data_IF_954729827620
#
_entry.id   IF_954729827620
#
_cell.length_a   1.000
_cell.length_b   1.000
_cell.length_c   1.000
_cell.angle_alpha   90.00
_cell.angle_beta   90.00
_cell.angle_gamma   90.00
#
_symmetry.space_group_name_H-M   'P 1'
#
loop_
_entity.id
_entity.type
_entity.pdbx_description
1 polymer ?
#
# COMPACT_ATOMS: atom_id res chain seq x y z
N UNK A 1 28.20 -48.67 11.43
CA UNK A 1 27.21 -48.08 10.26
C UNK A 1 27.34 -46.54 10.36
N UNK A 2 28.02 -45.67 9.33
CA UNK A 2 26.92 -44.55 9.47
C UNK A 2 25.98 -44.27 8.53
N UNK A 3 24.68 -43.95 8.93
CA UNK A 3 23.43 -43.62 8.49
C UNK A 3 23.62 -42.26 7.80
N UNK A 4 23.54 -42.19 6.39
CA UNK A 4 23.36 -41.17 5.65
C UNK A 4 22.04 -40.53 5.34
N UNK A 5 21.65 -39.09 5.68
CA UNK A 5 20.44 -38.50 5.23
C UNK A 5 20.36 -38.02 4.06
N UNK A 6 19.46 -38.71 2.62
CA UNK A 6 19.19 -38.08 1.81
C UNK A 6 19.60 -36.56 1.80
N UNK A 7 20.03 -35.98 0.47
CA UNK A 7 20.02 -34.35 0.26
C UNK A 7 19.09 -33.66 0.32
N UNK A 8 18.19 -35.06 -0.03
CA UNK A 8 16.78 -33.96 -0.46
C UNK A 8 15.93 -34.10 0.76
N UNK A 9 16.33 -34.89 1.74
CA UNK A 9 15.22 -34.69 2.98
C UNK A 9 15.94 -33.16 3.93
N UNK A 10 17.16 -33.28 3.60
CA UNK A 10 18.00 -32.49 4.14
C UNK A 10 17.19 -30.70 4.01
N UNK A 11 17.01 -30.86 2.36
CA UNK A 11 16.61 -29.53 1.90
C UNK A 11 15.06 -29.34 2.27
N UNK A 12 13.78 -30.51 2.57
CA UNK A 12 12.81 -30.28 2.84
C UNK A 12 12.81 -29.60 4.02
N UNK A 13 13.64 -30.76 5.02
CA UNK A 13 13.75 -29.84 6.56
C UNK A 13 14.06 -28.62 7.10
N UNK A 14 14.88 -27.93 5.94
CA UNK A 14 15.35 -26.67 5.60
C UNK A 14 14.51 -25.88 5.23
N UNK A 15 13.48 -26.18 4.32
CA UNK A 15 12.21 -25.39 3.65
C UNK A 15 11.29 -25.36 4.76
N UNK A 16 10.79 -26.26 5.61
CA UNK A 16 9.92 -26.47 6.87
C UNK A 16 10.00 -25.49 7.79
N UNK A 17 11.63 -25.30 7.70
CA UNK A 17 12.46 -24.02 9.39
C UNK A 17 12.37 -22.76 8.37
N UNK A 18 11.61 -22.06 7.42
CA UNK A 18 11.62 -21.08 6.93
C UNK A 18 11.73 -19.76 7.87
N UNK A 19 10.59 -20.11 8.67
CA UNK A 19 10.30 -19.11 9.58
C UNK A 19 10.61 -19.14 10.42
N UNK A 20 11.85 -20.19 11.45
CA UNK A 20 12.81 -20.14 12.12
C UNK A 20 13.76 -19.67 12.10
N UNK A 21 14.11 -18.60 12.21
CA UNK A 21 15.71 -17.59 11.63
C UNK A 21 16.82 -18.46 12.65
N UNK A 22 16.31 -18.67 14.21
CA UNK A 22 17.45 -19.10 14.52
C UNK A 22 17.80 -20.64 14.40
N UNK A 23 16.68 -21.28 14.27
CA UNK A 23 17.07 -22.76 13.60
C UNK A 23 17.91 -22.89 12.88
N UNK A 24 17.40 -22.45 11.81
CA UNK A 24 18.20 -22.13 10.88
C UNK A 24 19.83 -21.51 10.78
N UNK A 25 20.08 -20.66 11.72
CA UNK A 25 21.26 -20.42 12.31
C UNK A 25 22.40 -21.57 12.88
N UNK A 26 21.59 -22.24 13.60
CA UNK A 26 21.78 -23.46 13.85
C UNK A 26 22.20 -24.46 13.01
N UNK A 27 21.09 -24.88 11.95
CA UNK A 27 21.80 -25.37 11.34
C UNK A 27 22.89 -25.27 9.84
N UNK A 28 23.06 -24.12 10.07
CA UNK A 28 24.68 -23.20 9.33
C UNK A 28 25.70 -23.61 10.26
N UNK A 29 25.86 -24.05 11.65
CA UNK A 29 27.17 -24.41 12.41
C UNK A 29 27.42 -25.67 12.00
N UNK A 30 26.05 -26.61 11.99
CA UNK A 30 26.07 -28.02 11.81
C UNK A 30 26.48 -28.74 10.45
N UNK A 31 27.00 -27.84 9.10
CA UNK A 31 27.16 -28.51 7.94
C UNK A 31 27.08 -27.38 7.45
N UNK A 32 28.13 -27.63 6.15
CA UNK A 32 28.49 -26.83 5.19
C UNK A 32 27.64 -26.74 3.70
N UNK A 33 26.77 -28.11 3.98
CA UNK A 33 25.92 -28.25 2.62
C UNK A 33 24.56 -27.75 3.26
N UNK A 34 24.03 -27.39 4.27
CA UNK A 34 23.05 -26.84 5.24
C UNK A 34 23.09 -25.46 4.86
N UNK A 35 24.23 -24.31 4.81
CA UNK A 35 24.62 -22.70 4.81
C UNK A 35 24.24 -22.33 4.04
N UNK A 36 24.12 -23.42 2.43
CA UNK A 36 23.80 -22.90 1.35
C UNK A 36 22.74 -22.38 0.88
N UNK A 37 21.75 -23.48 1.77
CA UNK A 37 20.16 -23.73 1.70
C UNK A 37 19.35 -22.76 2.33
N UNK A 38 20.36 -22.67 3.91
CA UNK A 38 19.70 -21.86 5.11
C UNK A 38 20.28 -20.69 4.44
N UNK A 39 20.84 -20.17 3.72
CA UNK A 39 21.63 -18.70 3.31
C UNK A 39 20.30 -18.14 2.85
N UNK A 40 19.61 -18.80 1.77
CA UNK A 40 18.49 -18.33 1.00
C UNK A 40 17.31 -17.78 1.90
N UNK A 41 16.92 -18.49 2.68
CA UNK A 41 16.19 -17.75 3.70
C UNK A 41 16.24 -17.44 4.78
N UNK A 42 18.21 -17.19 5.44
CA UNK A 42 18.52 -15.90 6.15
C UNK A 42 18.80 -14.69 6.05
N UNK A 43 19.22 -14.78 4.30
CA UNK A 43 19.44 -13.87 3.56
C UNK A 43 17.98 -13.32 2.73
N UNK A 44 17.18 -14.09 2.52
CA UNK A 44 15.35 -13.53 2.11
C UNK A 44 15.25 -11.89 2.16
N UNK A 45 15.48 -11.46 3.04
CA UNK A 45 14.73 -9.99 3.35
C UNK A 45 15.70 -9.47 4.46
N UNK A 46 16.37 -8.54 4.08
CA UNK A 46 17.51 -7.42 4.26
C UNK A 46 16.77 -6.36 4.96
N UNK A 47 17.42 -5.93 5.82
CA UNK A 47 16.85 -4.66 6.18
C UNK A 47 18.15 -3.73 6.71
N UNK A 48 18.52 -2.49 5.95
CA UNK A 48 19.48 -1.14 6.46
C UNK A 48 19.03 -0.38 7.48
N UNK A 49 19.10 -0.45 8.42
CA UNK A 49 18.58 0.83 9.33
C UNK A 49 19.59 1.44 10.14
N UNK A 50 19.63 2.88 11.00
CA UNK A 50 20.79 3.75 11.46
C UNK A 50 20.87 2.44 12.51
N UNK A 51 21.88 3.34 13.50
CA UNK A 51 22.62 4.18 13.43
C UNK A 51 23.90 3.93 12.30
N UNK A 52 24.07 2.61 11.93
CA UNK A 52 24.98 2.15 10.90
C UNK A 52 24.70 2.37 9.68
N UNK A 53 25.26 2.85 9.02
CA UNK A 53 25.41 2.63 7.34
C UNK A 53 25.77 1.12 7.15
N UNK A 54 24.38 0.32 6.86
CA UNK A 54 25.05 -0.87 6.58
C UNK A 54 25.71 -1.02 5.16
N UNK A 55 25.44 -0.38 3.89
CA UNK A 55 25.91 -0.80 2.92
C UNK A 55 27.20 -0.62 3.03
N UNK A 56 28.03 0.32 3.79
CA UNK A 56 29.51 0.17 3.60
C UNK A 56 30.27 -1.14 4.65
N UNK A 57 29.13 -1.19 5.89
CA UNK A 57 29.74 -2.73 6.60
C UNK A 57 29.50 -3.95 5.38
N UNK A 58 28.24 -3.56 5.01
CA UNK A 58 28.20 -5.22 3.59
C UNK A 58 28.94 -5.11 2.91
N UNK A 59 29.73 -4.12 2.40
CA UNK A 59 30.92 -4.49 1.49
C UNK A 59 32.49 -4.38 2.14
N UNK A 60 32.13 -4.46 3.50
CA UNK A 60 33.54 -4.95 4.24
C UNK A 60 33.18 -6.30 4.34
N UNK A 61 32.15 -6.95 4.53
CA UNK A 61 31.98 -8.31 5.50
C UNK A 61 31.61 -9.55 3.82
N UNK A 62 31.44 -8.38 2.45
CA UNK A 62 31.68 -9.20 1.47
C UNK A 62 32.16 -8.77 0.64
N UNK A 63 33.56 -8.53 0.72
CA UNK A 63 34.54 -7.68 -0.54
C UNK A 63 34.31 -7.92 -1.75
N UNK A 64 34.12 -9.51 -1.86
CA UNK A 64 33.69 -9.95 -3.18
C UNK A 64 32.51 -9.99 -3.58
N UNK A 65 31.70 -9.55 -4.39
CA UNK A 65 30.25 -9.74 -4.41
C UNK A 65 29.82 -11.02 -5.25
N UNK A 66 30.59 -11.95 -5.58
CA UNK A 66 30.22 -13.58 -6.24
C UNK A 66 30.27 -14.01 -4.87
N UNK A 67 30.42 -13.84 -3.48
CA UNK A 67 30.03 -14.92 -2.24
C UNK A 67 29.35 -13.61 -1.16
N UNK A 68 28.78 -12.79 -1.76
CA UNK A 68 27.68 -12.17 -1.42
C UNK A 68 26.26 -12.57 -1.21
N UNK A 69 25.86 -12.92 -0.55
CA UNK A 69 24.64 -13.84 0.05
C UNK A 69 23.31 -12.37 -0.83
N UNK A 70 24.12 -10.95 -1.05
CA UNK A 70 23.11 -9.94 -1.83
C UNK A 70 22.40 -11.10 -2.60
N UNK A 71 22.86 -11.69 -4.06
CA UNK A 71 21.87 -12.36 -4.63
C UNK A 71 20.21 -13.20 -3.86
N UNK A 72 20.48 -13.97 -3.05
CA UNK A 72 19.47 -14.46 -1.95
C UNK A 72 18.51 -13.33 -1.84
N UNK A 73 18.49 -11.82 -1.66
CA UNK A 73 17.81 -11.10 -1.07
C UNK A 73 16.13 -10.68 -2.25
N UNK A 74 15.25 -10.95 -1.68
CA UNK A 74 13.86 -10.96 -2.64
C UNK A 74 13.54 -9.30 -1.84
N UNK A 75 13.47 -9.39 -0.65
CA UNK A 75 13.01 -8.02 -0.12
C UNK A 75 14.64 -7.12 0.78
N UNK A 76 14.29 -6.05 0.12
CA UNK A 76 15.60 -5.38 0.47
C UNK A 76 14.84 -3.82 1.43
N UNK A 77 14.94 -3.70 2.59
CA UNK A 77 14.23 -2.50 2.81
C UNK A 77 15.61 -1.25 3.01
N UNK A 78 15.52 -0.17 2.68
CA UNK A 78 16.62 0.82 3.14
C UNK A 78 15.57 1.86 4.16
N UNK A 79 16.03 1.82 4.95
CA UNK A 79 15.38 2.95 6.15
C UNK A 79 16.28 4.06 6.67
N UNK A 80 16.33 5.59 6.87
CA UNK A 80 17.01 6.58 6.51
C UNK A 80 18.52 6.12 6.39
N UNK A 81 18.42 6.12 5.03
CA UNK A 81 19.59 6.10 4.30
C UNK A 81 20.37 7.29 4.91
N UNK A 82 21.85 7.11 4.74
CA UNK A 82 22.64 7.96 4.80
C UNK A 82 23.19 8.65 3.30
N UNK A 83 23.85 9.69 3.18
CA UNK A 83 23.84 10.17 2.26
C UNK A 83 24.77 9.27 1.10
N UNK A 84 24.29 8.94 -0.03
CA UNK A 84 24.70 7.33 -0.63
C UNK A 84 26.20 8.26 -1.41
N UNK A 85 27.30 7.41 -1.41
CA UNK A 85 28.56 8.10 -2.39
C UNK A 85 28.74 7.40 -3.84
N UNK A 86 29.27 7.15 -4.78
CA UNK A 86 29.40 6.40 -5.94
C UNK A 86 29.91 5.00 -5.53
N UNK A 87 30.56 4.50 -4.25
CA UNK A 87 30.70 3.31 -4.12
C UNK A 87 29.69 1.90 -3.61
N UNK A 88 28.81 2.60 -3.63
CA UNK A 88 27.65 2.14 -2.54
C UNK A 88 26.75 1.81 -3.70
N UNK A 89 26.68 2.84 -4.82
CA UNK A 89 26.05 1.97 -5.96
C UNK A 89 26.36 0.70 -6.33
N UNK A 90 27.50 -0.15 -6.60
CA UNK A 90 28.12 -0.73 -7.45
C UNK A 90 27.52 -2.29 -6.24
N UNK A 91 27.63 -2.27 -4.19
CA UNK A 91 27.12 -2.90 -3.55
C UNK A 91 25.89 -3.18 -3.88
N UNK A 92 24.91 -2.16 -4.25
CA UNK A 92 23.74 -2.10 -4.78
C UNK A 92 23.00 -2.68 -5.84
N UNK A 93 24.27 -2.94 -6.69
CA UNK A 93 23.41 -4.06 -8.46
C UNK A 93 24.04 -5.39 -7.84
N UNK A 94 24.84 -5.70 -6.54
CA UNK A 94 24.89 -7.06 -5.96
C UNK A 94 23.15 -7.61 -5.70
N UNK A 95 22.31 -6.73 -5.03
CA UNK A 95 21.04 -7.21 -5.03
C UNK A 95 20.17 -7.01 -6.30
N UNK A 96 20.97 -7.22 -7.47
CA UNK A 96 19.97 -7.43 -8.58
C UNK A 96 18.57 -8.45 -8.99
N UNK A 97 18.34 -9.24 -7.62
CA UNK A 97 17.51 -10.18 -7.64
C UNK A 97 16.04 -10.08 -6.81
N UNK A 98 15.98 -8.34 -5.83
CA UNK A 98 14.96 -7.89 -5.29
C UNK A 98 13.80 -7.58 -5.99
N UNK A 99 12.91 -8.14 -5.60
CA UNK A 99 11.42 -8.41 -6.19
C UNK A 99 10.53 -7.30 -4.96
N UNK A 100 10.62 -6.78 -4.09
CA UNK A 100 10.21 -5.76 -3.11
C UNK A 100 11.42 -4.63 -2.31
N UNK A 101 11.01 -3.77 -3.06
CA UNK A 101 11.69 -2.64 -2.24
C UNK A 101 11.42 -2.01 -1.51
N UNK A 102 11.78 -1.54 -0.53
CA UNK A 102 10.94 -0.55 0.75
C UNK A 102 12.32 0.70 0.94
N UNK A 103 12.29 1.67 0.56
CA UNK A 103 13.11 2.89 0.61
C UNK A 103 12.33 4.09 2.05
N UNK A 104 12.31 4.37 2.93
CA UNK A 104 11.93 5.19 3.95
C UNK A 104 13.18 6.38 4.32
N UNK A 105 12.69 7.51 4.26
CA UNK A 105 13.34 8.62 4.01
C UNK A 105 12.93 9.58 5.42
N UNK A 106 11.93 9.06 6.24
CA UNK A 106 11.05 9.94 7.09
C UNK A 106 12.07 10.87 8.17
N UNK A 107 12.62 10.14 8.63
CA UNK A 107 13.50 10.88 9.90
C UNK A 107 14.11 11.79 9.65
N UNK A 108 14.57 12.80 8.65
CA UNK A 108 15.33 13.53 7.87
C UNK A 108 15.19 14.61 7.74
N UNK A 109 15.53 15.61 8.53
CA UNK A 109 14.48 17.11 8.51
C UNK A 109 14.74 17.72 7.48
N UNK A 110 16.30 17.39 6.68
CA UNK A 110 16.54 18.46 5.80
C UNK A 110 17.63 18.00 4.71
N UNK A 111 18.01 17.04 4.64
CA UNK A 111 18.58 16.49 3.57
C UNK A 111 18.11 15.69 2.14
N UNK A 112 18.78 16.30 1.43
CA UNK A 112 18.12 15.95 -0.09
C UNK A 112 18.61 14.60 -0.31
N UNK A 113 18.02 13.52 -0.31
CA UNK A 113 18.87 12.37 -0.30
C UNK A 113 18.94 12.02 -1.78
N UNK A 114 20.56 11.90 -2.54
CA UNK A 114 20.03 11.57 -4.43
C UNK A 114 19.57 10.06 -3.94
N UNK A 115 18.48 9.57 -5.07
CA UNK A 115 17.86 8.07 -5.69
C UNK A 115 18.86 7.63 -6.72
N UNK A 116 20.08 8.50 -7.44
CA UNK A 116 20.34 7.71 -8.03
C UNK A 116 21.21 6.26 -8.28
N UNK A 117 22.04 6.37 -6.62
CA UNK A 117 22.37 4.82 -6.72
C UNK A 117 21.06 3.74 -6.41
N UNK A 118 19.86 4.30 -6.59
CA UNK A 118 19.37 3.08 -6.69
C UNK A 118 18.78 2.86 -7.87
N UNK A 119 18.68 4.02 -9.09
CA UNK A 119 18.24 3.42 -10.02
C UNK A 119 18.62 2.13 -10.59
N UNK A 120 17.45 1.20 -10.86
CA UNK A 120 17.64 0.23 -11.94
C UNK A 120 18.05 -1.11 -11.28
N UNK A 121 18.83 -1.24 -9.92
CA UNK A 121 20.01 -1.70 -9.58
C UNK A 121 19.04 -3.07 -9.26
N UNK A 122 17.58 -3.24 -9.58
CA UNK A 122 17.21 -4.82 -9.69
C UNK A 122 16.13 -4.22 -10.63
N UNK A 123 16.40 -5.13 -11.60
CA UNK A 123 15.45 -5.09 -12.92
C UNK A 123 14.11 -6.07 -12.74
N UNK A 124 14.05 -6.78 -12.00
CA UNK A 124 13.02 -7.94 -11.38
C UNK A 124 11.94 -7.33 -10.41
N UNK A 125 11.99 -6.09 -9.45
CA UNK A 125 11.18 -5.38 -8.57
C UNK A 125 9.33 -4.93 -9.29
N UNK A 126 9.18 -6.01 -8.69
CA UNK A 126 7.95 -6.12 -8.92
C UNK A 126 6.76 -5.07 -7.57
N UNK A 127 7.06 -4.85 -6.72
CA UNK A 127 6.70 -4.05 -5.72
C UNK A 127 7.73 -2.71 -4.88
N UNK A 128 7.08 -1.50 -5.00
CA UNK A 128 8.29 -0.24 -4.98
C UNK A 128 7.33 0.48 -4.16
N UNK A 129 7.92 0.61 -2.20
CA UNK A 129 7.11 0.99 -1.01
C UNK A 129 7.93 2.51 -1.12
N UNK A 130 7.76 3.65 -1.17
CA UNK A 130 8.73 4.68 -1.19
C UNK A 130 7.84 5.59 -0.10
N UNK A 131 8.93 6.05 1.10
CA UNK A 131 8.36 7.00 2.22
C UNK A 131 9.01 8.64 2.40
N UNK A 132 8.54 8.95 2.57
CA UNK A 132 9.36 10.14 2.21
C UNK A 132 8.63 11.48 3.29
N UNK A 133 9.73 11.91 3.57
CA UNK A 133 9.54 13.24 4.82
C UNK A 133 8.98 14.80 3.62
N UNK A 134 9.78 14.22 2.61
CA UNK A 134 9.45 15.80 1.49
C UNK A 134 9.89 14.99 0.12
N UNK A 135 9.14 15.17 -0.45
CA UNK A 135 9.25 14.23 -2.14
C UNK A 135 9.62 15.86 -3.07
N UNK A 136 10.58 15.91 -3.70
CA UNK A 136 10.76 15.88 -5.16
C UNK A 136 10.56 15.07 -6.59
N UNK A 137 8.97 15.61 -6.36
CA UNK A 137 7.95 14.86 -7.41
C UNK A 137 8.56 14.54 -8.41
N UNK A 138 9.86 15.03 -9.25
CA UNK A 138 10.46 14.69 -10.23
C UNK A 138 11.44 13.33 -10.36
N UNK A 139 12.84 13.80 -9.49
CA UNK A 139 12.96 12.70 -8.87
C UNK A 139 12.65 11.21 -8.64
N UNK A 140 11.29 11.59 -8.04
CA UNK A 140 10.44 9.70 -7.52
C UNK A 140 10.15 9.27 -8.99
N UNK A 141 9.40 10.47 -9.75
CA UNK A 141 9.07 9.72 -10.87
C UNK A 141 10.35 8.69 -11.86
N UNK A 142 11.01 9.66 -12.08
CA UNK A 142 12.10 9.18 -12.65
C UNK A 142 12.68 8.13 -11.89
N UNK A 143 12.89 7.75 -10.47
CA UNK A 143 12.94 6.44 -10.03
C UNK A 143 12.24 5.28 -10.30
N UNK A 144 10.86 5.42 -10.10
CA UNK A 144 9.88 4.66 -9.90
C UNK A 144 9.75 4.07 -11.49
N UNK A 145 10.20 4.86 -12.42
CA UNK A 145 10.14 4.70 -14.00
C UNK A 145 11.88 4.01 -14.43
N UNK A 146 12.40 3.51 -13.53
CA UNK A 146 14.13 3.30 -13.96
C UNK A 146 13.48 1.52 -13.18
N UNK A 147 12.23 1.33 -13.05
CA UNK A 147 12.24 -0.17 -12.68
C UNK A 147 11.28 -0.59 -13.63
N UNK A 148 11.12 -1.35 -14.89
CA UNK A 148 10.17 -1.43 -15.68
C UNK A 148 9.42 -2.40 -15.27
N UNK A 149 9.36 -3.42 -14.37
CA UNK A 149 8.90 -4.49 -13.86
C UNK A 149 8.14 -4.13 -12.61
N UNK A 150 7.94 -2.90 -12.37
CA UNK A 150 6.79 -2.67 -11.15
C UNK A 150 5.36 -2.44 -11.71
N UNK A 151 5.02 -3.63 -10.81
CA UNK A 151 3.27 -3.56 -10.22
C UNK A 151 2.37 -2.96 -9.19
N UNK A 152 3.50 -3.14 -8.31
CA UNK A 152 2.70 -2.84 -6.79
C UNK A 152 3.64 -1.67 -6.42
N UNK A 153 2.96 0.11 -6.49
CA UNK A 153 3.37 1.04 -5.83
C UNK A 153 2.58 2.05 -4.48
N UNK A 154 4.04 1.77 -3.68
CA UNK A 154 3.16 2.71 -2.17
C UNK A 154 4.03 3.81 -2.46
N UNK A 155 3.62 4.83 -2.35
CA UNK A 155 4.14 6.17 -1.55
C UNK A 155 3.21 7.10 -0.70
N UNK A 156 4.23 7.39 0.24
CA UNK A 156 4.05 7.55 1.61
C UNK A 156 4.51 9.44 1.67
N UNK A 157 4.10 10.37 1.59
CA UNK A 157 4.78 11.44 1.71
C UNK A 157 3.88 12.19 2.63
N UNK A 158 4.80 13.04 3.80
CA UNK A 158 4.19 13.84 5.05
C UNK A 158 4.54 15.03 4.75
N UNK A 159 4.74 15.73 3.41
CA UNK A 159 5.13 17.07 2.76
C UNK A 159 5.87 17.30 1.48
N UNK A 160 4.95 17.98 0.72
CA UNK A 160 5.48 18.42 -0.52
C UNK A 160 5.13 19.81 -0.43
N UNK A 161 6.23 20.45 -0.13
CA UNK A 161 6.70 21.89 -0.27
C UNK A 161 7.81 21.47 -1.86
N UNK A 162 6.87 21.31 -2.93
CA UNK A 162 7.62 21.29 -4.38
C UNK A 162 7.56 22.39 -5.12
N UNK A 163 8.29 23.43 -5.38
CA UNK A 163 8.22 24.18 -6.56
C UNK A 163 7.72 23.50 -7.45
N UNK A 164 7.14 23.42 -8.64
CA UNK A 164 6.55 23.04 -9.68
C UNK A 164 8.06 23.25 -10.56
N UNK A 165 8.71 22.14 -10.55
CA UNK A 165 10.05 22.26 -11.45
C UNK A 165 9.75 21.66 -13.04
N UNK A 166 9.64 22.13 -13.81
CA UNK A 166 9.21 21.47 -15.42
C UNK A 166 9.80 19.82 -15.01
N UNK A 167 8.93 18.84 -16.00
CA UNK A 167 8.95 17.71 -15.71
C UNK A 167 9.05 16.72 -17.20
N UNK A 168 9.90 16.69 -17.26
CA UNK A 168 9.85 15.53 -18.74
C UNK A 168 9.33 13.98 -18.48
N UNK A 169 8.44 13.82 -19.45
CA UNK A 169 7.61 12.48 -19.22
C UNK A 169 9.07 11.40 -19.60
N UNK A 170 9.31 10.64 -18.93
CA UNK A 170 10.20 9.69 -19.12
C UNK A 170 9.73 8.74 -20.36
N UNK A 171 10.37 8.34 -21.40
CA UNK A 171 10.00 7.49 -22.40
C UNK A 171 9.31 6.65 -21.96
N UNK A 172 9.66 5.54 -21.24
CA UNK A 172 8.96 4.22 -20.47
C UNK A 172 8.64 4.10 -19.41
N UNK A 173 7.75 3.42 -18.97
CA UNK A 173 6.99 3.59 -17.75
C UNK A 173 6.45 2.02 -17.19
N UNK A 174 6.78 1.89 -15.95
CA UNK A 174 6.05 0.25 -15.52
C UNK A 174 4.63 0.41 -16.29
N UNK A 175 4.22 -1.11 -16.09
CA UNK A 175 2.77 -1.35 -16.17
C UNK A 175 1.78 -1.41 -15.47
N UNK A 176 2.55 -1.15 -14.24
CA UNK A 176 1.33 -0.57 -13.07
C UNK A 176 0.09 -1.63 -12.98
N UNK A 177 -0.23 -3.22 -13.22
CA UNK A 177 -0.85 -4.06 -13.04
C UNK A 177 -1.29 -4.27 -11.75
N UNK A 178 -0.69 -4.23 -10.29
CA UNK A 178 -0.96 -4.17 -8.73
C UNK A 178 -1.67 -3.56 -8.36
N UNK A 179 -1.37 -3.20 -7.32
CA UNK A 179 -1.86 -1.65 -5.87
C UNK A 179 -0.95 -0.74 -6.58
N UNK A 180 -2.20 0.12 -6.42
CA UNK A 180 -1.52 1.60 -5.96
C UNK A 180 -2.21 2.23 -4.80
N UNK A 181 -1.03 2.53 -3.71
CA UNK A 181 -1.32 3.19 -2.05
C UNK A 181 -0.79 4.47 -2.18
N UNK A 182 -1.64 5.32 -2.05
CA UNK A 182 -1.08 6.86 -2.47
C UNK A 182 -1.23 7.46 -0.69
N UNK A 183 -0.31 7.88 0.58
CA UNK A 183 -0.70 8.53 1.69
C UNK A 183 0.07 10.15 1.19
N UNK A 184 -0.48 10.92 0.72
CA UNK A 184 0.23 12.17 0.64
C UNK A 184 -0.14 12.86 0.93
N UNK A 185 0.10 13.69 2.65
CA UNK A 185 -0.16 14.99 2.96
C UNK A 185 -0.88 15.93 2.27
N UNK A 186 0.48 16.22 1.30
CA UNK A 186 0.28 17.35 0.32
C UNK A 186 0.43 16.42 -1.17
N UNK A 187 0.29 17.61 -1.86
CA UNK A 187 1.02 17.29 -3.67
C UNK A 187 0.11 15.88 -4.44
N UNK A 188 -1.01 15.70 -3.76
CA UNK A 188 -1.48 14.27 -4.04
C UNK A 188 -1.65 14.50 -5.96
N UNK A 189 -2.54 15.94 -6.40
CA UNK A 189 -2.47 15.88 -7.64
C UNK A 189 -1.29 16.37 -8.24
N UNK A 190 -0.29 16.54 -7.90
CA UNK A 190 1.16 16.73 -8.87
C UNK A 190 1.47 15.47 -9.41
N UNK A 191 1.46 14.47 -8.09
CA UNK A 191 1.40 12.70 -8.43
C UNK A 191 0.46 12.12 -9.29
N UNK A 192 -0.16 12.39 -9.52
CA UNK A 192 -1.22 11.72 -9.96
C UNK A 192 -1.47 12.48 -11.44
N UNK A 193 -1.04 13.79 -11.89
CA UNK A 193 -1.08 14.30 -13.21
C UNK A 193 -0.24 13.59 -13.74
N UNK A 194 1.20 13.42 -13.19
CA UNK A 194 2.28 12.94 -13.73
C UNK A 194 2.13 11.32 -13.91
N UNK A 195 1.58 10.54 -12.95
CA UNK A 195 1.34 9.54 -13.00
C UNK A 195 0.36 9.50 -14.50
N UNK A 196 -0.59 9.81 -14.81
CA UNK A 196 -1.40 9.91 -15.49
C UNK A 196 -0.75 9.92 -16.81
N UNK A 197 0.12 10.93 -16.81
CA UNK A 197 0.92 11.78 -18.20
C UNK A 197 2.13 10.57 -18.45
N UNK A 198 1.84 9.63 -17.73
CA UNK A 198 3.27 8.27 -17.90
C UNK A 198 2.73 7.71 -19.02
N UNK A 199 3.41 7.20 -20.32
CA UNK A 199 3.09 6.29 -21.42
C UNK A 199 2.76 5.53 -20.97
N UNK A 200 2.01 4.06 -21.87
CA UNK A 200 1.37 3.04 -21.82
C UNK A 200 0.12 2.91 -21.16
N UNK A 201 0.33 4.63 -19.94
CA UNK A 201 -1.31 3.97 -19.51
C UNK A 201 -1.39 3.87 -18.16
N UNK A 202 -2.02 3.89 -16.97
CA UNK A 202 -2.27 2.95 -15.41
C UNK A 202 -3.26 1.74 -15.78
N UNK A 203 -2.80 0.86 -15.14
CA UNK A 203 -3.83 -0.70 -15.19
C UNK A 203 -3.80 -1.24 -14.23
N UNK A 204 -3.75 -0.40 -12.60
CA UNK A 204 -3.76 -0.64 -11.62
C UNK A 204 -5.30 -1.08 -10.98
N UNK A 205 -5.32 -2.32 -10.60
CA UNK A 205 -6.40 -3.36 -9.85
C UNK A 205 -6.82 -3.16 -8.74
N UNK A 206 -6.22 -2.09 -7.67
CA UNK A 206 -6.14 -2.14 -6.17
C UNK A 206 -5.82 -0.87 -6.15
N UNK A 207 -6.49 0.18 -5.82
CA UNK A 207 -6.31 1.88 -5.66
C UNK A 207 -6.64 1.86 -3.71
N UNK A 208 -5.89 2.19 -3.52
CA UNK A 208 -6.09 2.81 -1.74
C UNK A 208 -5.53 4.48 -1.44
N UNK A 209 -6.51 5.47 -1.76
CA UNK A 209 -5.91 6.44 -1.60
C UNK A 209 -6.71 7.46 -0.17
N UNK A 210 -6.36 8.19 0.61
CA UNK A 210 -6.94 9.21 1.26
C UNK A 210 -7.02 10.38 0.84
N UNK A 211 -8.32 11.16 0.85
CA UNK A 211 -8.58 12.94 0.56
C UNK A 211 -8.72 13.43 1.60
N UNK A 212 -7.72 14.63 1.13
CA UNK A 212 -7.14 15.35 2.55
C UNK A 212 -7.75 16.57 2.57
N UNK A 213 -7.97 16.97 0.74
CA UNK A 213 -8.58 17.80 0.13
C UNK A 213 -9.28 17.64 -0.71
N UNK A 214 -10.46 19.00 -1.07
CA UNK A 214 -11.40 18.51 -2.02
C UNK A 214 -10.87 18.40 -3.46
N UNK A 215 -9.84 18.86 -3.84
CA UNK A 215 -9.15 18.52 -5.38
C UNK A 215 -8.76 17.28 -5.30
N UNK A 216 -8.61 16.42 -4.04
CA UNK A 216 -8.56 14.69 -4.90
C UNK A 216 -9.59 14.37 -5.07
N UNK A 217 -10.47 14.72 -4.83
CA UNK A 217 -11.81 14.25 -5.31
C UNK A 217 -11.43 13.68 -6.73
N UNK A 218 -10.96 15.19 -8.10
CA UNK A 218 -11.00 15.13 -8.85
C UNK A 218 -9.96 14.52 -9.43
N UNK A 219 -9.06 14.25 -8.79
CA UNK A 219 -8.13 13.56 -8.86
C UNK A 219 -7.96 11.94 -8.80
N UNK A 220 -9.12 11.56 -7.65
CA UNK A 220 -9.12 10.17 -7.57
C UNK A 220 -10.05 9.88 -8.66
N UNK A 221 -11.06 10.64 -9.34
CA UNK A 221 -11.68 10.06 -10.47
C UNK A 221 -10.89 9.97 -11.76
N UNK A 222 -10.10 10.95 -12.05
CA UNK A 222 -9.13 10.76 -13.30
C UNK A 222 -8.57 9.24 -12.87
N UNK A 223 -8.00 9.20 -11.85
CA UNK A 223 -7.09 7.82 -11.54
C UNK A 223 -8.38 6.51 -11.92
N UNK A 224 -9.49 6.46 -11.48
CA UNK A 224 -10.83 5.29 -11.60
C UNK A 224 -10.95 5.55 -12.86
N UNK A 225 -11.33 6.47 -13.66
CA UNK A 225 -11.50 6.56 -14.83
C UNK A 225 -10.16 5.78 -16.00
N UNK A 226 -9.08 6.16 -15.23
CA UNK A 226 -8.13 5.65 -16.16
C UNK A 226 -8.27 3.83 -15.98
N UNK A 227 -8.01 3.60 -14.58
CA UNK A 227 -7.82 2.08 -14.44
C UNK A 227 -8.97 1.79 -14.96
N UNK A 228 -10.13 2.03 -15.21
CA UNK A 228 -11.44 1.66 -15.18
C UNK A 228 -12.00 0.25 -15.91
N UNK A 229 -11.31 -0.41 -16.70
CA UNK A 229 -11.16 -1.51 -17.10
C UNK A 229 -10.36 -3.12 -16.53
N UNK A 230 -9.65 -2.39 -15.62
CA UNK A 230 -8.66 -3.31 -14.30
C UNK A 230 -8.92 -3.22 -13.08
N UNK A 231 -9.45 -2.22 -12.61
CA UNK A 231 -10.03 -1.96 -11.17
C UNK A 231 -11.18 -2.74 -10.86
N UNK A 232 -10.34 -3.58 -9.67
CA UNK A 232 -11.19 -4.32 -8.86
C UNK A 232 -11.17 -4.18 -7.22
N UNK A 233 -10.69 -3.68 -6.94
CA UNK A 233 -10.75 -2.91 -5.56
C UNK A 233 -10.31 -1.42 -5.27
N UNK A 234 -11.43 -0.81 -4.58
CA UNK A 234 -11.03 0.50 -4.43
C UNK A 234 -11.13 0.71 -2.67
N UNK A 235 -10.56 1.64 -2.31
CA UNK A 235 -10.22 2.13 -0.45
C UNK A 235 -10.20 3.62 -0.70
N UNK A 236 -11.47 4.00 0.07
CA UNK A 236 -11.14 5.88 -0.14
C UNK A 236 -11.05 5.84 1.25
N UNK A 237 -9.89 6.64 1.77
CA UNK A 237 -10.25 7.46 3.19
C UNK A 237 -10.77 8.54 3.35
N UNK A 238 -11.98 9.69 3.53
CA UNK A 238 -12.11 10.67 3.77
C UNK A 238 -11.79 11.83 4.72
N UNK A 239 -10.87 12.20 4.85
CA UNK A 239 -10.49 13.27 5.78
C UNK A 239 -10.83 14.84 5.51
N UNK A 240 -11.56 15.11 4.83
CA UNK A 240 -11.70 16.45 4.33
C UNK A 240 -12.57 16.93 5.50
N UNK A 241 -12.74 17.78 5.95
CA UNK A 241 -13.30 18.65 7.30
C UNK A 241 -14.61 19.05 6.57
N UNK A 242 -15.67 18.98 6.73
CA UNK A 242 -16.54 20.07 6.34
C UNK A 242 -16.96 20.18 4.69
N UNK A 243 -16.46 19.25 3.55
CA UNK A 243 -16.36 19.42 2.31
C UNK A 243 -17.73 19.79 1.61
N UNK A 244 -17.71 20.46 0.88
CA UNK A 244 -19.07 20.70 0.10
C UNK A 244 -19.49 19.86 -0.59
N UNK A 245 -21.07 20.05 -0.38
CA UNK A 245 -21.12 18.60 -0.68
C UNK A 245 -21.83 17.73 -1.87
N UNK A 246 -20.71 18.36 -3.00
CA UNK A 246 -20.89 18.17 -4.17
C UNK A 246 -19.95 17.48 -4.89
N UNK A 247 -19.05 17.21 -4.79
CA UNK A 247 -17.87 16.52 -5.36
C UNK A 247 -18.16 14.99 -4.58
N UNK A 248 -18.65 14.31 -5.57
CA UNK A 248 -18.27 12.68 -5.81
C UNK A 248 -17.57 11.60 -6.58
N UNK A 249 -16.96 10.68 -6.49
CA UNK A 249 -16.11 10.16 -7.31
C UNK A 249 -17.66 9.20 -8.02
N UNK A 250 -17.38 9.75 -9.53
CA UNK A 250 -17.85 9.00 -10.80
C UNK A 250 -17.42 7.42 -10.88
N UNK A 251 -18.17 6.87 -10.68
CA UNK A 251 -17.76 4.73 -10.43
C UNK A 251 -18.28 4.19 -11.93
N UNK A 252 -19.37 4.99 -12.64
CA UNK A 252 -19.74 4.44 -13.67
C UNK A 252 -19.28 4.13 -14.76
N UNK A 253 -17.81 4.18 -15.08
CA UNK A 253 -16.20 3.30 -15.59
C UNK A 253 -15.96 2.58 -15.36
N UNK A 254 -15.84 2.65 -13.81
CA UNK A 254 -15.06 1.15 -13.24
C UNK A 254 -15.59 -0.38 -13.41
N UNK A 255 -15.52 -0.38 -14.46
CA UNK A 255 -16.44 -1.69 -15.04
C UNK A 255 -16.11 -3.25 -14.30
N UNK A 256 -14.79 -3.56 -14.01
CA UNK A 256 -14.01 -4.29 -13.08
C UNK A 256 -14.63 -4.27 -11.41
N UNK A 257 -15.29 -3.03 -10.90
CA UNK A 257 -15.14 -2.95 -9.60
C UNK A 257 -15.79 -4.03 -8.89
N UNK A 258 -15.35 -4.46 -8.02
CA UNK A 258 -15.81 -5.44 -7.13
C UNK A 258 -15.94 -5.80 -5.64
N UNK A 259 -14.97 -4.81 -4.96
CA UNK A 259 -15.31 -4.43 -3.49
C UNK A 259 -14.55 -2.93 -3.68
N UNK A 260 -15.57 -1.85 -2.70
CA UNK A 260 -15.37 -0.60 -2.57
C UNK A 260 -15.25 -0.71 -0.67
N UNK A 261 -14.46 -0.09 -0.19
CA UNK A 261 -14.01 0.21 0.86
C UNK A 261 -14.34 1.71 0.96
N UNK A 262 -14.92 2.11 2.16
CA UNK A 262 -15.25 3.81 1.96
C UNK A 262 -14.74 4.00 3.98
N UNK A 263 -14.12 4.47 4.12
CA UNK A 263 -13.57 5.12 5.11
C UNK A 263 -13.44 6.42 5.75
N UNK A 264 -15.25 6.60 6.83
CA UNK A 264 -15.20 8.12 6.86
C UNK A 264 -15.19 8.63 8.03
N UNK A 265 -13.85 9.75 8.52
CA UNK A 265 -13.49 10.38 9.40
C UNK A 265 -14.46 11.33 9.73
N UNK A 266 -15.75 11.92 9.15
CA UNK A 266 -16.39 12.81 8.59
C UNK A 266 -17.84 12.04 8.67
N UNK A 267 -18.55 12.82 9.09
CA UNK A 267 -20.16 12.50 9.08
C UNK A 267 -20.66 12.44 7.49
N UNK A 268 -20.74 13.53 6.57
CA UNK A 268 -21.18 13.40 5.30
C UNK A 268 -21.22 12.40 4.43
N UNK A 269 -21.99 11.43 4.86
CA UNK A 269 -22.52 10.09 3.85
C UNK A 269 -23.02 10.59 2.39
N UNK A 270 -23.34 11.73 2.06
CA UNK A 270 -23.82 12.26 0.74
C UNK A 270 -23.25 11.57 -0.43
N UNK A 271 -21.29 11.99 -0.13
CA UNK A 271 -20.59 11.36 -1.25
C UNK A 271 -20.53 10.04 -1.55
N UNK A 272 -20.57 9.19 -0.88
CA UNK A 272 -20.59 7.62 -0.36
C UNK A 272 -21.95 7.54 -1.61
N UNK A 273 -23.07 8.06 -1.16
CA UNK A 273 -24.38 7.68 -1.75
C UNK A 273 -24.14 8.04 -3.37
N UNK A 274 -23.56 9.21 -3.29
CA UNK A 274 -23.66 9.70 -5.05
C UNK A 274 -22.68 8.61 -5.84
N UNK A 275 -21.32 8.32 -5.10
CA UNK A 275 -20.17 7.36 -5.52
C UNK A 275 -21.19 6.09 -6.11
N UNK A 276 -21.46 5.65 -5.34
CA UNK A 276 -22.71 4.19 -5.29
C UNK A 276 -23.63 4.65 -6.34
N UNK A 277 -24.29 5.44 -6.93
CA UNK A 277 -25.21 5.60 -7.60
C UNK A 277 -24.62 5.76 -8.58
N UNK A 278 -23.61 6.21 -8.85
CA UNK A 278 -22.71 6.09 -10.34
C UNK A 278 -22.32 4.40 -10.96
N UNK A 279 -22.06 4.21 -9.77
CA UNK A 279 -21.71 2.66 -9.75
C UNK A 279 -21.92 1.65 -10.62
N UNK A 280 -21.21 1.03 -11.47
CA UNK A 280 -22.18 -0.37 -12.03
C UNK A 280 -22.38 -1.34 -10.93
N UNK A 281 -23.80 -1.45 -10.51
CA UNK A 281 -23.89 -2.37 -9.12
C UNK A 281 -23.43 -3.99 -9.94
N UNK A 282 -23.69 -4.29 -11.19
CA UNK A 282 -23.41 -5.73 -11.36
C UNK A 282 -22.55 -6.20 -10.77
N UNK A 283 -21.43 -5.59 -10.54
CA UNK A 283 -20.33 -6.46 -10.77
C UNK A 283 -19.22 -6.23 -9.18
N UNK A 284 -20.06 -5.09 -8.46
CA UNK A 284 -19.89 -5.03 -7.27
C UNK A 284 -20.43 -6.42 -6.00
N UNK A 285 -19.13 -7.02 -5.48
CA UNK A 285 -19.45 -8.15 -4.38
C UNK A 285 -19.50 -7.68 -3.23
N UNK A 286 -18.38 -6.64 -2.77
CA UNK A 286 -18.05 -6.31 -1.44
C UNK A 286 -18.76 -4.41 -1.71
N UNK A 287 -19.31 -4.54 -0.55
CA UNK A 287 -19.06 -3.00 -0.27
C UNK A 287 -18.84 -2.97 1.41
N UNK A 288 -17.76 -2.22 1.82
CA UNK A 288 -17.61 -1.85 3.11
C UNK A 288 -17.50 -0.54 3.48
N UNK A 289 -18.28 -0.23 4.45
CA UNK A 289 -18.52 0.84 5.45
C UNK A 289 -17.11 0.81 6.35
N UNK A 290 -16.48 2.13 6.84
CA UNK A 290 -15.72 2.24 8.42
C UNK A 290 -16.53 3.75 8.79
N UNK A 291 -17.09 3.44 9.69
CA UNK A 291 -17.99 4.47 10.20
C UNK A 291 -17.14 4.66 11.53
N UNK A 292 -17.20 6.28 11.53
CA UNK A 292 -16.41 6.62 13.73
C UNK A 292 -17.71 6.68 14.49
N UNK A 293 -17.38 7.03 15.49
CA UNK A 293 -18.37 6.16 16.43
C UNK A 293 -19.35 7.91 16.79
N UNK A 294 -18.77 9.34 16.26
CA UNK A 294 -19.54 10.38 16.62
C UNK A 294 -20.51 10.46 15.64
N UNK A 295 -21.26 10.05 14.91
CA UNK A 295 -21.77 10.18 13.52
C UNK A 295 -22.78 10.09 13.64
N UNK A 296 -24.03 10.41 14.73
CA UNK A 296 -25.44 9.74 14.33
C UNK A 296 -26.62 10.34 13.94
N UNK A 297 -26.05 12.33 13.77
CA UNK A 297 -26.63 13.35 13.44
C UNK A 297 -26.93 13.35 12.20
N UNK A 298 -26.36 13.06 10.81
CA UNK A 298 -26.35 13.87 10.16
C UNK A 298 -26.97 13.11 8.82
N UNK A 299 -27.57 14.09 8.48
CA UNK A 299 -28.64 13.73 7.26
C UNK A 299 -28.41 12.81 6.05
N UNK A 300 -28.94 12.00 5.62
CA UNK A 300 -28.74 11.28 4.38
C UNK A 300 -28.23 9.62 4.56
N UNK A 301 -27.76 9.22 6.20
CA UNK A 301 -27.97 7.76 6.38
C UNK A 301 -29.00 7.01 5.74
N UNK A 302 -30.31 7.34 5.86
CA UNK A 302 -31.59 7.15 5.77
C UNK A 302 -31.64 6.72 3.99
N UNK A 303 -31.06 7.38 3.28
CA UNK A 303 -30.55 7.61 1.16
C UNK A 303 -29.36 6.39 1.15
N UNK A 304 -28.62 5.99 2.28
CA UNK A 304 -27.46 5.36 2.17
C UNK A 304 -27.95 4.10 2.30
N UNK A 305 -28.70 3.97 3.52
CA UNK A 305 -29.32 2.55 3.83
C UNK A 305 -30.52 2.11 2.69
N UNK A 306 -31.24 2.73 2.38
CA UNK A 306 -32.34 2.56 0.80
C UNK A 306 -31.66 2.15 -0.10
N UNK A 307 -30.00 2.63 -1.14
CA UNK A 307 -29.64 2.27 -1.39
C UNK A 307 -28.90 0.93 -1.18
N UNK A 308 -28.61 0.58 -0.21
CA UNK A 308 -27.91 -0.98 0.30
C UNK A 308 -28.98 -1.70 0.48
N UNK A 309 -29.99 -1.51 0.79
CA UNK A 309 -30.92 -2.95 0.82
C UNK A 309 -31.44 -2.81 -0.76
N UNK A 310 -31.53 -1.57 -1.88
CA UNK A 310 -31.67 -1.59 -3.35
C UNK A 310 -30.33 -2.04 -3.60
N UNK A 311 -29.77 -2.40 -3.89
CA UNK A 311 -27.77 -3.57 -3.60
C UNK A 311 -28.57 -4.91 -3.54
N UNK A 312 -28.75 -4.99 -2.26
CA UNK A 312 -28.59 -6.58 -1.59
C UNK A 312 -29.43 -6.78 -2.89
N UNK A 313 -31.14 -6.41 -2.58
CA UNK A 313 -32.02 -7.15 -3.20
C UNK A 313 -32.32 -7.83 -4.27
N UNK A 314 -31.06 -6.60 -5.14
CA UNK A 314 -31.15 -6.75 -6.85
C UNK A 314 -30.17 -8.78 -6.75
N UNK A 315 -29.04 -8.88 -5.79
CA UNK A 315 -28.50 -9.85 -5.90
C UNK A 315 -27.56 -10.41 -4.34
N UNK A 316 -27.78 -11.39 -3.85
CA UNK A 316 -27.15 -11.94 -2.11
C UNK A 316 -25.43 -11.08 -2.28
N UNK A 317 -24.99 -9.91 -2.00
CA UNK A 317 -23.74 -9.42 -1.76
C UNK A 317 -23.15 -9.74 -0.87
N UNK A 318 -22.18 -9.02 -0.37
CA UNK A 318 -21.67 -8.75 1.13
C UNK A 318 -21.78 -7.44 1.21
N UNK A 319 -22.58 -7.00 2.05
CA UNK A 319 -21.84 -5.21 3.00
C UNK A 319 -21.76 -5.78 4.36
N UNK A 320 -20.25 -5.43 4.47
CA UNK A 320 -19.82 -5.42 5.63
C UNK A 320 -19.80 -3.72 6.22
N UNK A 321 -19.81 -4.17 7.57
CA UNK A 321 -20.37 -2.23 8.54
C UNK A 321 -18.80 -2.63 9.31
N UNK A 322 -18.07 -2.11 8.86
CA UNK A 322 -17.04 -2.07 10.49
C UNK A 322 -16.99 -0.62 11.15
N UNK A 323 -17.40 -1.07 12.66
CA UNK A 323 -18.08 0.34 13.41
C UNK A 323 -16.98 0.32 14.60
N UNK A 324 -15.82 1.34 14.75
CA UNK A 324 -15.60 1.54 15.99
C UNK A 324 -16.40 2.04 16.93
N UNK A 325 -16.27 0.81 17.85
CA UNK A 325 -17.48 0.85 18.98
C UNK A 325 -16.17 0.72 20.79
N UNK A 326 -16.33 1.81 21.44
CA UNK A 326 -16.04 1.57 23.23
C UNK A 326 -16.54 0.31 23.48
N UNK A 327 -17.90 0.26 23.11
CA UNK A 327 -18.72 -0.52 24.48
C UNK A 327 -18.90 -1.77 23.78
N UNK A 328 -17.70 -2.14 22.80
CA UNK A 328 -17.76 -3.33 22.29
C UNK A 328 -18.56 -3.98 20.96
N UNK A 329 -18.86 -5.10 20.80
CA UNK A 329 -19.24 -5.62 19.93
C UNK A 329 -20.83 -5.13 19.36
N UNK A 330 -21.20 -5.63 20.50
CA UNK A 330 -22.95 -5.28 21.25
C UNK A 330 -23.10 -3.72 20.62
N UNK A 331 -22.47 -2.68 21.07
CA UNK A 331 -22.81 -1.54 21.19
C UNK A 331 -22.60 -0.92 19.21
N UNK A 332 -21.72 -1.69 18.61
CA UNK A 332 -21.57 -1.66 17.52
C UNK A 332 -22.31 -1.67 16.26
N UNK A 333 -23.13 -2.91 17.04
CA UNK A 333 -24.35 -3.67 15.97
C UNK A 333 -25.63 -2.77 16.17
N UNK A 334 -25.84 -1.77 17.44
CA UNK A 334 -27.00 -0.76 18.27
C UNK A 334 -26.32 -0.21 17.03
N UNK A 335 -25.24 0.60 17.15
CA UNK A 335 -25.09 1.69 16.46
C UNK A 335 -24.99 1.93 15.08
N UNK A 336 -25.17 1.14 14.71
CA UNK A 336 -25.46 0.73 12.98
C UNK A 336 -26.84 0.73 13.07
N UNK A 337 -27.01 -0.26 13.44
CA UNK A 337 -28.81 -0.37 13.53
C UNK A 337 -29.52 0.85 13.70
N UNK A 338 -28.82 1.92 14.63
CA UNK A 338 -29.59 3.31 14.22
C UNK A 338 -29.38 3.70 12.93
N UNK A 339 -28.10 3.83 12.71
CA UNK A 339 -27.93 4.29 10.73
C UNK A 339 -28.28 3.82 9.64
N UNK A 340 -28.78 2.19 10.12
CA UNK A 340 -29.06 1.75 8.57
C UNK A 340 -30.06 1.05 8.98
N UNK A 341 -30.91 1.50 9.53
CA UNK A 341 -32.11 0.21 10.42
C UNK A 341 -32.86 -0.86 9.15
N UNK A 342 -33.38 -0.55 7.42
CA UNK A 342 -33.36 -1.15 6.60
C UNK A 342 -32.57 -2.68 6.55
N UNK A 343 -31.18 -2.11 6.56
CA UNK A 343 -30.28 -3.15 5.92
C UNK A 343 -30.14 -4.24 7.18
N UNK A 344 -30.11 -3.46 8.35
CA UNK A 344 -29.81 -4.47 10.00
C UNK A 344 -31.51 -5.07 9.61
N UNK A 345 -32.97 -4.76 9.18
CA UNK A 345 -33.92 -5.37 10.20
C UNK A 345 -34.52 -6.08 8.99
N UNK A 346 -33.62 -5.85 7.79
CA UNK A 346 -34.15 -7.13 6.89
C UNK A 346 -34.05 -8.88 7.07
N UNK A 347 -33.99 -9.55 6.81
CA UNK A 347 -33.81 -10.78 6.39
C UNK A 347 -32.23 -11.26 6.14
N UNK A 348 -31.77 -10.06 5.97
CA UNK A 348 -30.47 -10.34 5.76
C UNK A 348 -29.41 -9.91 6.65
N UNK A 349 -28.71 -10.75 6.79
CA UNK A 349 -27.71 -10.75 8.02
C UNK A 349 -26.56 -9.76 7.52
N UNK A 350 -26.32 -8.69 8.04
CA UNK A 350 -25.24 -7.59 8.10
C UNK A 350 -24.21 -8.77 8.82
N UNK A 351 -22.75 -8.59 7.63
CA UNK A 351 -21.52 -9.00 8.77
C UNK A 351 -21.13 -7.84 9.51
N UNK A 352 -21.06 -8.03 11.01
CA UNK A 352 -19.96 -7.21 11.57
C UNK A 352 -18.97 -7.84 11.71
N UNK A 353 -17.79 -6.90 11.54
CA UNK A 353 -16.26 -7.03 11.38
C UNK A 353 -15.83 -6.16 12.21
N UNK A 354 -15.64 -6.88 13.97
CA UNK A 354 -14.53 -5.91 14.91
C UNK A 354 -13.50 -5.55 14.64
N UNK A 355 -13.07 -4.44 14.51
CA UNK A 355 -11.74 -4.01 13.97
C UNK A 355 -10.92 -4.97 15.03
N UNK A 356 -9.59 -5.46 14.73
CA UNK A 356 -8.42 -6.20 15.42
C UNK A 356 -7.94 -4.86 15.58
N UNK A 357 -7.53 -5.03 17.72
CA UNK A 357 -6.45 -3.66 17.87
C UNK A 357 -5.30 -3.29 17.21
N UNK A 358 -4.52 -4.90 16.07
CA UNK A 358 -3.81 -4.10 15.70
C UNK A 358 -3.77 -3.20 14.23
N UNK A 359 -4.80 -3.18 13.94
CA UNK A 359 -5.33 -1.72 12.94
C UNK A 359 -5.36 -0.21 13.34
N UNK A 360 -5.65 -0.50 14.45
CA UNK A 360 -5.07 1.02 15.07
C UNK A 360 -4.09 1.37 15.79
N UNK A 361 -3.15 0.68 15.55
CA UNK A 361 -1.88 1.33 15.17
C UNK A 361 -1.04 2.13 14.20
N UNK A 362 -1.68 1.66 12.95
CA UNK A 362 -1.37 2.49 11.96
C UNK A 362 -1.81 3.97 11.71
N UNK A 363 -2.72 4.04 12.76
CA UNK A 363 -3.87 5.20 12.68
C UNK A 363 -3.26 6.09 13.64
N UNK A 364 -2.39 6.40 14.66
CA UNK A 364 -1.83 7.05 15.49
C UNK A 364 -0.94 7.88 14.88
N UNK A 365 -1.39 8.91 13.49
CA UNK A 365 -0.44 9.93 13.48
C UNK A 365 -0.87 10.78 14.49
N UNK A 366 0.54 11.97 15.30
CA UNK A 366 -0.15 12.25 16.38
C UNK A 366 -0.90 13.83 15.79
N UNK A 367 -2.13 14.05 16.40
CA UNK A 367 -3.20 15.09 15.97
C UNK A 367 -2.96 16.46 16.64
N UNK A 368 -0.86 16.79 17.11
CA UNK A 368 -0.56 17.45 17.72
C UNK A 368 0.20 18.63 16.98
N UNK A 369 -0.06 18.49 15.39
CA UNK A 369 0.60 19.35 14.63
C UNK A 369 -0.51 19.52 13.36
N UNK A 370 -1.63 20.34 13.47
CA UNK A 370 -2.19 21.11 12.62
C UNK A 370 -1.96 22.54 12.96
#
# INVERSE_FOLDING_TARGET
>A
MSFFLPQEILHLIIDHLHDEPETLRTCCLVSTVLVQRARRYLFAKIDFRPPHSHLSRWEETFPDPTSSPAHHARTLSVIYPTPINGGDADVLRTFCGVVHFRLDTNSWPDARISLLPFHGFSPVIRSLHLKFSRLPTSEILNFICSFPSVEDLTLVSRSVRSREVAWDSPPTSPRFTGSLELDLRDGFQIVISRLLDLPNGLRFKRLTVPWLVPEDVASTTSLVSRCSNTLEYLSITNFILGAPRASSIDLSKATKLRDVLFRCTDLDVQWITTALRTAKFENIQRISLDIPRDGMSHPGWSELDSLLVRFWTSRPRRVDVVCDSADGSEGAVEHVAGLLPQITGGPVGLNFVERSNSDKFSRNLPREFI
#
